data_IF_487225099969
#
_entry.id   IF_487225099969
#
_cell.length_a   1.000
_cell.length_b   1.000
_cell.length_c   1.000
_cell.angle_alpha   90.00
_cell.angle_beta   90.00
_cell.angle_gamma   90.00
#
_symmetry.space_group_name_H-M   'P 1'
#
loop_
_entity.id
_entity.type
_entity.pdbx_description
1 polymer ?
#
# COMPACT_ATOMS: atom_id res chain seq x y z
N UNK A 1 13.67 10.46 10.41
CA UNK A 1 14.17 8.97 9.70
C UNK A 1 12.91 8.69 8.97
N UNK A 2 12.79 8.76 7.79
CA UNK A 2 12.04 7.96 6.77
C UNK A 2 11.92 6.62 6.94
N UNK A 3 12.29 5.97 7.80
CA UNK A 3 12.90 4.41 7.55
C UNK A 3 11.32 3.43 8.08
N UNK A 4 10.41 3.81 8.41
CA UNK A 4 9.43 3.33 9.02
C UNK A 4 8.48 2.68 7.91
N UNK A 5 8.51 3.87 6.98
CA UNK A 5 7.33 3.67 5.94
C UNK A 5 7.61 2.47 5.08
N UNK A 6 8.78 2.64 4.18
CA UNK A 6 9.51 1.37 2.99
C UNK A 6 9.31 0.27 4.07
N UNK A 7 9.76 0.06 5.35
CA UNK A 7 9.71 -1.21 6.08
C UNK A 7 8.56 -1.86 6.03
N UNK A 8 7.39 -0.94 6.82
CA UNK A 8 5.87 -1.11 6.63
C UNK A 8 5.33 -1.71 5.54
N UNK A 9 5.33 -0.74 4.76
CA UNK A 9 4.90 -1.70 2.98
C UNK A 9 5.89 -2.68 2.75
N UNK A 10 7.22 -2.91 2.87
CA UNK A 10 7.56 -4.32 2.35
C UNK A 10 6.96 -5.46 3.07
N UNK A 11 6.69 -5.34 4.71
CA UNK A 11 6.12 -6.14 5.62
C UNK A 11 4.90 -6.91 5.12
N UNK A 12 4.43 -5.69 4.86
CA UNK A 12 3.20 -5.78 4.12
C UNK A 12 2.32 -6.71 3.21
N UNK A 13 3.54 -6.29 2.00
CA UNK A 13 3.97 -6.91 0.51
C UNK A 13 4.55 -8.40 0.41
N UNK A 14 5.37 -8.41 1.58
CA UNK A 14 5.97 -9.88 1.22
C UNK A 14 5.18 -10.96 1.94
N UNK A 15 4.08 -10.68 2.84
CA UNK A 15 3.25 -11.48 2.98
C UNK A 15 2.07 -11.59 1.85
N UNK A 16 2.16 -11.26 0.63
CA UNK A 16 1.85 -11.69 -0.58
C UNK A 16 2.66 -12.75 -1.26
N UNK A 17 2.01 -13.91 -1.76
CA UNK A 17 2.76 -14.24 -2.72
C UNK A 17 2.92 -13.76 -4.32
N UNK A 18 4.07 -14.24 -5.18
CA UNK A 18 4.46 -13.97 -6.53
C UNK A 18 3.12 -13.77 -7.29
N UNK A 19 2.37 -13.19 -7.50
CA UNK A 19 1.32 -13.01 -8.28
C UNK A 19 -0.10 -12.68 -8.50
N UNK A 20 -0.18 -12.38 -6.88
CA UNK A 20 -0.77 -12.18 -5.80
C UNK A 20 -1.32 -10.47 -6.11
N UNK A 21 -2.77 -9.93 -6.10
CA UNK A 21 -3.34 -8.86 -6.14
C UNK A 21 -3.55 -8.47 -4.87
N UNK A 22 -2.75 -7.49 -5.00
CA UNK A 22 -2.55 -6.31 -3.84
C UNK A 22 -3.48 -5.56 -3.72
N UNK A 23 -4.54 -5.46 -2.95
CA UNK A 23 -5.37 -4.04 -2.71
C UNK A 23 -4.76 -2.86 -2.36
N UNK A 24 -5.01 -1.56 -2.86
CA UNK A 24 -4.32 0.28 -2.56
C UNK A 24 -5.33 0.20 -0.86
N UNK A 25 -6.55 0.12 -1.16
CA UNK A 25 -6.73 0.10 0.25
C UNK A 25 -7.03 -0.48 1.44
N UNK A 26 -6.91 -1.86 1.08
CA UNK A 26 -6.32 -2.67 2.31
C UNK A 26 -5.21 -2.49 2.88
N UNK A 27 -4.07 -2.49 1.99
CA UNK A 27 -2.64 -2.00 2.27
C UNK A 27 -1.96 -0.67 3.05
N UNK A 28 -3.58 0.49 2.55
CA UNK A 28 -3.03 1.95 2.87
C UNK A 28 -3.43 1.51 4.50
N UNK A 29 -4.59 0.93 4.45
CA UNK A 29 -5.45 0.98 5.85
C UNK A 29 -4.47 -0.05 7.14
N UNK A 30 -3.82 -1.12 6.66
CA UNK A 30 -3.10 -1.72 7.26
C UNK A 30 -1.54 -1.22 7.47
N UNK A 31 -1.38 -0.69 6.95
CA UNK A 31 0.13 0.80 7.14
C UNK A 31 -0.22 1.71 8.35
N UNK A 32 -1.34 2.21 8.02
CA UNK A 32 -2.03 2.90 8.81
C UNK A 32 -2.51 2.69 10.69
N UNK A 33 -2.21 1.29 10.19
CA UNK A 33 -2.85 1.20 11.59
C UNK A 33 -1.73 0.31 12.35
N UNK A 34 -0.46 -0.12 11.39
CA UNK A 34 0.80 -0.53 11.90
C UNK A 34 1.67 0.33 12.38
N UNK A 35 1.78 1.79 12.00
CA UNK A 35 2.14 3.29 12.06
C UNK A 35 1.04 4.08 12.05
N UNK A 36 0.29 4.35 12.90
CA UNK A 36 -0.48 5.96 13.41
C UNK A 36 0.49 7.01 13.40
N UNK A 37 1.22 7.27 14.23
CA UNK A 37 2.13 8.21 13.52
C UNK A 37 3.12 8.55 12.17
N UNK A 38 2.61 8.11 11.46
CA UNK A 38 2.99 8.34 10.10
C UNK A 38 2.83 9.75 9.79
N UNK A 39 3.27 10.69 9.63
CA UNK A 39 3.48 11.90 9.27
C UNK A 39 2.88 11.70 7.33
N UNK A 40 3.25 10.65 6.67
CA UNK A 40 3.03 10.66 5.27
C UNK A 40 1.84 10.93 4.98
N UNK A 41 1.46 11.44 3.92
CA UNK A 41 -0.18 11.84 3.17
C UNK A 41 -0.31 10.29 2.91
N UNK A 42 -1.83 9.85 2.85
CA UNK A 42 -2.73 8.74 2.13
C UNK A 42 -1.94 8.87 0.48
N UNK A 43 -1.71 9.84 -0.05
CA UNK A 43 -1.35 9.88 -1.42
C UNK A 43 0.42 9.53 -1.53
N UNK A 44 1.11 9.86 -0.64
CA UNK A 44 2.16 9.48 -0.72
C UNK A 44 2.65 7.87 0.09
N UNK A 45 1.74 7.40 0.66
CA UNK A 45 1.64 5.93 1.07
C UNK A 45 1.44 5.27 0.17
N UNK A 46 0.27 5.59 -1.08
CA UNK A 46 -0.26 5.42 -2.05
C UNK A 46 0.77 4.99 -3.19
N UNK A 47 1.59 6.04 -3.45
CA UNK A 47 2.73 5.57 -4.67
C UNK A 47 3.53 4.72 -3.78
N UNK A 48 4.17 5.18 -3.18
CA UNK A 48 4.96 3.75 -2.06
C UNK A 48 4.61 2.49 -1.89
N UNK A 49 3.41 2.57 -1.86
CA UNK A 49 2.76 1.08 -1.78
C UNK A 49 2.97 0.19 -3.60
N UNK A 50 2.39 1.13 -4.35
CA UNK A 50 2.76 0.91 -5.89
C UNK A 50 4.38 0.70 -6.35
N UNK A 51 4.56 1.58 -5.78
CA UNK A 51 6.24 1.38 -6.27
C UNK A 51 7.04 -0.08 -6.08
N UNK A 52 6.59 -0.34 -4.52
CA UNK A 52 6.93 -1.49 -4.04
C UNK A 52 6.63 -2.85 -4.44
N UNK A 53 4.96 -2.79 -4.59
CA UNK A 53 4.36 -4.11 -5.51
C UNK A 53 5.36 -4.19 -6.62
N UNK A 54 5.28 -2.96 -7.76
CA UNK A 54 5.85 -2.90 -8.77
C UNK A 54 7.20 -4.12 -8.79
N UNK A 55 8.29 -3.47 -7.55
CA UNK A 55 9.44 -3.71 -7.45
C UNK A 55 9.42 -5.63 -6.86
N UNK A 56 8.17 -6.04 -6.58
CA UNK A 56 7.87 -7.28 -6.47
C UNK A 56 7.06 -8.38 -7.56
N UNK A 57 7.08 -7.84 -8.21
CA UNK A 57 6.08 -7.99 -9.47
C UNK A 57 4.30 -8.11 -9.11
N UNK A 58 4.06 -7.74 -8.05
CA UNK A 58 2.82 -7.77 -7.54
C UNK A 58 1.66 -7.31 -8.57
N UNK A 59 0.23 -7.79 -8.63
CA UNK A 59 -0.26 -7.07 -9.14
C UNK A 59 -0.84 -5.70 -8.25
N UNK A 60 -1.22 -4.58 -8.56
CA UNK A 60 -1.66 -3.88 -7.70
C UNK A 60 -3.22 -3.04 -8.01
N UNK A 61 -4.25 -3.47 -7.61
CA UNK A 61 -5.79 -3.03 -7.78
C UNK A 61 -6.10 -2.15 -6.67
N UNK A 62 -6.30 -1.00 -7.90
CA UNK A 62 -7.01 0.07 -7.08
C UNK A 62 -8.58 -0.34 -7.21
N UNK A 63 -9.29 -0.14 -5.79
CA UNK A 63 -10.80 -0.26 -5.70
C UNK A 63 -11.38 1.21 -6.24
N UNK A 64 -11.67 0.83 -7.05
CA UNK A 64 -12.44 2.00 -8.55
C UNK A 64 -13.68 2.07 -8.16
N UNK A 65 -14.29 2.22 -6.47
CA UNK A 65 -15.08 2.40 -5.83
C UNK A 65 -15.35 3.85 -5.23
N UNK A 66 -15.14 4.68 -6.35
CA UNK A 66 -14.93 6.08 -5.91
C UNK A 66 -15.31 7.15 -7.45
N UNK A 67 -16.21 6.40 -8.21
CA UNK A 67 -16.53 6.95 -9.59
C UNK A 67 -17.97 5.53 -9.97
N UNK A 68 -19.13 5.94 -9.31
CA UNK A 68 -19.89 7.77 -9.70
C UNK A 68 -21.23 6.93 -9.16
N UNK A 69 -21.48 7.75 -7.87
CA UNK A 69 -23.22 7.89 -7.27
C UNK A 69 -23.65 8.92 -8.10
N UNK A 70 -24.51 8.65 -9.15
CA UNK A 70 -25.32 8.93 -9.46
C UNK A 70 -25.76 10.25 -9.51
#
# INVERSE_FOLDING_TARGET
>A
MPHDLDQAITAILNRADHGDTVSIKAALNQIRQAAPDLVASNDEVTEAIAEAATALGLFVAFDERDLISV
#
